data_IF_049318837536
#
_entry.id   IF_049318837536
#
_cell.length_a   1.000
_cell.length_b   1.000
_cell.length_c   1.000
_cell.angle_alpha   90.00
_cell.angle_beta   90.00
_cell.angle_gamma   90.00
#
_symmetry.space_group_name_H-M   'P 1'
#
loop_
_entity.id
_entity.type
_entity.pdbx_description
1 polymer ?
#
# COMPACT_ATOMS: atom_id res chain seq x y z
N UNK A 1 1.39 9.87 16.43
CA UNK A 1 1.85 8.41 15.70
C UNK A 1 3.43 8.04 15.32
N UNK A 2 4.02 7.55 16.31
CA UNK A 2 5.52 7.36 16.04
C UNK A 2 5.48 5.88 14.91
N UNK A 3 6.51 5.78 14.29
CA UNK A 3 7.04 4.92 12.97
C UNK A 3 6.27 3.30 13.75
N UNK A 4 6.81 3.27 14.88
CA UNK A 4 6.66 1.67 15.05
C UNK A 4 4.86 1.85 15.67
N UNK A 5 4.25 2.51 16.17
CA UNK A 5 2.74 2.54 16.29
C UNK A 5 2.12 2.08 15.00
N UNK A 6 2.59 3.10 14.01
CA UNK A 6 2.09 2.78 12.60
C UNK A 6 1.93 1.53 12.41
N UNK A 7 3.06 0.93 12.52
CA UNK A 7 3.21 -0.50 12.17
C UNK A 7 2.39 -1.85 12.55
N UNK A 8 1.96 -1.24 13.94
CA UNK A 8 1.09 -1.72 14.74
C UNK A 8 -0.31 -1.89 14.43
N UNK A 9 -0.65 -0.89 13.46
CA UNK A 9 -2.02 -0.66 13.19
C UNK A 9 -2.93 -2.11 12.15
N UNK A 10 -4.14 -2.08 12.73
CA UNK A 10 -4.47 -3.38 11.51
C UNK A 10 -4.73 -3.40 10.05
N UNK A 11 -4.89 -4.52 9.58
CA UNK A 11 -4.04 -4.36 8.36
C UNK A 11 -5.31 -3.54 7.34
N UNK A 12 -6.18 -3.76 7.38
CA UNK A 12 -7.68 -3.24 7.05
C UNK A 12 -7.35 -1.02 7.15
N UNK A 13 -7.24 -0.66 8.45
CA UNK A 13 -6.96 0.60 9.10
C UNK A 13 -5.88 1.33 8.41
N UNK A 14 -4.97 -0.03 8.59
CA UNK A 14 -3.16 0.75 7.73
C UNK A 14 -3.85 0.85 6.00
N UNK A 15 -4.75 -0.33 5.50
CA UNK A 15 -5.04 0.03 4.11
C UNK A 15 -5.81 1.20 3.74
N UNK A 16 -6.69 1.58 5.05
CA UNK A 16 -7.37 2.84 4.65
C UNK A 16 -6.37 4.30 4.53
N UNK A 17 -5.45 4.03 5.41
CA UNK A 17 -4.55 5.16 5.35
C UNK A 17 -3.55 4.97 3.70
N UNK A 18 -3.24 4.05 3.41
CA UNK A 18 -2.43 3.74 2.32
C UNK A 18 -3.06 3.97 1.12
N UNK A 19 -4.68 3.74 0.66
CA UNK A 19 -4.48 3.78 -0.31
C UNK A 19 -4.48 4.85 -1.12
N UNK A 20 -4.89 6.65 -0.82
CA UNK A 20 -4.10 7.70 -1.15
C UNK A 20 -2.88 7.81 -1.83
N UNK A 21 -1.90 6.76 -1.53
CA UNK A 21 -0.39 6.82 -2.45
C UNK A 21 -0.96 6.83 -3.69
N UNK A 22 -1.90 6.16 -3.77
CA UNK A 22 -2.42 5.62 -5.34
C UNK A 22 -3.33 6.78 -6.00
N UNK A 23 -3.49 7.71 -5.75
CA UNK A 23 -4.22 8.77 -6.07
C UNK A 23 -4.21 9.47 -7.31
N UNK A 24 -3.08 9.20 -8.08
CA UNK A 24 -2.70 8.75 -9.55
C UNK A 24 -3.26 8.01 -9.88
N UNK A 25 -3.57 7.87 -11.39
CA UNK A 25 -3.77 6.61 -12.35
C UNK A 25 -2.38 5.97 -12.29
N UNK A 26 -1.97 6.17 -12.56
CA UNK A 26 -0.03 5.32 -12.53
C UNK A 26 0.11 4.39 -11.95
N UNK A 27 -0.46 2.96 -12.74
CA UNK A 27 0.21 2.27 -11.37
C UNK A 27 1.91 1.68 -11.10
N UNK A 28 2.23 1.52 -10.31
CA UNK A 28 3.47 1.87 -9.08
C UNK A 28 3.82 -0.16 -9.62
N UNK A 29 5.10 0.43 -9.72
CA UNK A 29 6.22 -1.35 -9.87
C UNK A 29 5.74 -1.84 -8.38
N UNK A 30 5.50 -3.06 -8.24
CA UNK A 30 5.11 -4.12 -7.64
C UNK A 30 6.24 -4.62 -6.78
N UNK A 31 7.69 -4.68 -7.80
CA UNK A 31 9.23 -4.34 -6.80
C UNK A 31 9.18 -3.71 -5.49
N UNK A 32 8.87 -2.36 -5.83
CA UNK A 32 9.44 -0.61 -5.56
C UNK A 32 7.94 -0.47 -4.10
N UNK A 33 6.73 -0.96 -4.45
CA UNK A 33 5.52 0.18 -4.57
C UNK A 33 5.60 0.15 -2.79
N UNK A 34 5.90 -0.98 -1.73
CA UNK A 34 5.93 -1.55 -0.12
C UNK A 34 6.84 -0.75 0.33
N UNK A 35 8.10 -0.61 -0.42
CA UNK A 35 9.58 0.15 0.13
C UNK A 35 8.65 1.93 0.05
N UNK A 36 8.24 2.09 -1.25
CA UNK A 36 8.06 3.67 -1.51
C UNK A 36 6.61 4.09 -0.45
N UNK A 37 5.80 3.01 -0.50
CA UNK A 37 4.55 3.59 0.80
C UNK A 37 4.83 3.86 2.13
N UNK A 38 6.39 2.82 2.33
CA UNK A 38 6.66 3.19 3.68
C UNK A 38 7.89 4.50 3.53
N UNK A 39 8.07 4.85 2.78
CA UNK A 39 8.85 6.26 3.02
C UNK A 39 7.89 7.24 2.65
N UNK A 40 6.87 7.11 2.16
CA UNK A 40 5.73 8.11 1.88
C UNK A 40 4.67 8.37 3.60
N UNK A 41 4.85 7.22 4.04
CA UNK A 41 3.93 7.65 5.46
C UNK A 41 5.05 7.83 6.22
N UNK A 42 6.61 7.67 6.61
CA UNK A 42 7.53 8.21 6.97
C UNK A 42 8.29 9.09 6.99
N UNK A 43 8.23 9.53 6.14
CA UNK A 43 8.82 11.23 5.10
C UNK A 43 9.89 10.71 4.95
N UNK A 44 10.46 9.42 4.84
CA UNK A 44 12.00 9.15 4.52
C UNK A 44 12.09 9.46 2.91
N UNK A 45 13.13 9.53 2.57
CA UNK A 45 13.68 8.78 1.14
C UNK A 45 14.45 7.51 0.79
N UNK A 46 14.15 6.89 -0.07
CA UNK A 46 15.11 5.85 -0.47
C UNK A 46 15.90 5.61 -0.18
N UNK A 47 16.73 6.60 -0.10
CA UNK A 47 18.35 6.64 0.54
C UNK A 47 18.64 6.04 2.54
N UNK A 48 17.54 6.76 2.74
CA UNK A 48 17.26 6.86 4.23
C UNK A 48 16.99 4.88 4.92
N UNK A 49 15.90 4.74 3.49
CA UNK A 49 16.01 3.50 3.96
C UNK A 49 16.73 2.01 3.66
N UNK A 50 17.60 2.68 3.14
CA UNK A 50 18.97 1.68 2.85
C UNK A 50 18.43 1.13 1.45
N UNK A 51 19.66 0.57 1.19
CA UNK A 51 19.60 -0.24 -0.24
C UNK A 51 18.77 -1.60 -0.30
N UNK A 52 18.01 -2.16 -0.60
CA UNK A 52 16.99 -3.69 -0.92
C UNK A 52 17.09 -3.57 -1.98
N UNK A 53 17.56 -4.90 -1.80
CA UNK A 53 17.85 -5.89 -3.24
C UNK A 53 16.26 -6.43 -3.85
N UNK A 54 15.90 -5.80 -5.14
CA UNK A 54 14.76 -6.08 -6.02
C UNK A 54 14.52 -7.42 -5.73
N UNK A 55 15.00 -7.97 -5.67
CA UNK A 55 15.17 -9.33 -6.69
C UNK A 55 14.79 -10.47 -4.92
N UNK A 56 15.19 -9.74 -4.23
CA UNK A 56 14.94 -10.78 -2.81
C UNK A 56 13.07 -10.89 -2.03
N UNK A 57 12.46 -11.99 -2.36
CA UNK A 57 11.31 -11.69 -2.02
C UNK A 57 11.03 -11.66 -0.34
N UNK A 58 12.30 -12.63 -0.34
CA UNK A 58 12.57 -12.30 1.37
C UNK A 58 12.60 -11.39 1.98
N UNK A 59 13.18 -10.25 1.48
CA UNK A 59 13.35 -8.92 1.86
C UNK A 59 11.96 -8.28 2.26
N UNK A 60 10.95 -8.77 2.03
CA UNK A 60 9.73 -8.09 2.71
C UNK A 60 9.36 -8.51 3.96
N UNK A 61 9.66 -9.76 4.33
CA UNK A 61 9.39 -10.48 5.39
C UNK A 61 10.30 -10.13 6.70
N UNK A 62 12.01 -9.55 6.30
CA UNK A 62 12.11 -8.68 7.41
C UNK A 62 11.99 -7.48 7.99
N UNK A 63 11.56 -6.68 7.32
CA UNK A 63 10.96 -5.47 7.72
C UNK A 63 9.33 -5.45 8.48
N UNK A 64 9.26 -5.18 9.74
CA UNK A 64 7.77 -5.56 10.32
C UNK A 64 7.15 -3.88 9.23
N UNK A 65 7.39 -3.20 8.81
CA UNK A 65 6.95 -2.11 7.89
C UNK A 65 6.57 -2.12 6.22
N UNK A 66 7.63 -2.76 6.02
CA UNK A 66 7.33 -3.22 4.42
C UNK A 66 6.74 -4.58 4.65
N UNK A 67 6.24 -5.35 5.71
CA UNK A 67 5.23 -6.10 6.32
C UNK A 67 3.70 -6.03 6.09
N UNK A 68 3.85 -4.66 7.00
CA UNK A 68 2.91 -4.64 6.96
C UNK A 68 2.00 -3.85 6.19
N UNK A 69 2.64 -3.23 5.18
CA UNK A 69 2.38 -2.45 3.96
C UNK A 69 1.96 -3.71 3.21
N UNK A 70 2.63 -4.81 2.49
CA UNK A 70 1.78 -5.47 2.21
C UNK A 70 0.68 -6.61 2.50
N UNK A 71 0.89 -6.39 3.64
CA UNK A 71 -0.82 -6.99 4.48
C UNK A 71 -1.66 -5.99 4.45
N UNK A 72 -1.47 -4.63 4.19
CA UNK A 72 -2.67 -3.62 3.96
C UNK A 72 -3.09 -3.92 2.28
N UNK A 73 -1.98 -4.05 1.43
CA UNK A 73 -2.29 -3.99 -0.19
C UNK A 73 -3.03 -5.01 -0.18
N UNK A 74 -2.84 -6.22 0.92
CA UNK A 74 -3.49 -7.32 0.35
C UNK A 74 -5.09 -7.19 0.66
N UNK A 75 -5.52 -6.59 1.71
CA UNK A 75 -6.98 -5.86 1.86
C UNK A 75 -7.51 -5.03 0.85
N UNK A 76 -6.67 -4.26 0.32
CA UNK A 76 -6.88 -3.26 -0.98
C UNK A 76 -7.20 -4.51 -2.23
N UNK A 77 -6.73 -5.38 -2.23
CA UNK A 77 -6.66 -5.72 -3.79
C UNK A 77 -8.15 -6.97 -3.67
N UNK A 78 -8.20 -7.45 -2.14
CA UNK A 78 -9.69 -8.28 -1.56
C UNK A 78 -10.64 -7.33 -1.71
N UNK A 79 -10.74 -6.39 -1.49
CA UNK A 79 -11.61 -5.61 -1.37
C UNK A 79 -11.75 -4.77 -2.89
N UNK A 80 -10.90 -5.53 -3.45
CA UNK A 80 -11.24 -4.69 -4.87
C UNK A 80 -11.00 -2.92 -5.19
N UNK A 81 -10.48 -2.57 -4.43
CA UNK A 81 -9.71 -1.23 -4.77
C UNK A 81 -8.63 -1.02 -5.27
N UNK A 82 -7.34 -1.90 -5.33
CA UNK A 82 -6.27 -2.07 -6.30
C UNK A 82 -6.62 -3.34 -7.14
N UNK A 83 -5.61 -3.27 -8.15
CA UNK A 83 -5.52 -4.83 -9.01
C UNK A 83 -4.13 -4.73 -9.35
N UNK A 84 -3.66 -5.74 -9.57
CA UNK A 84 -2.80 -5.96 -10.17
C UNK A 84 -2.40 -6.52 -12.04
N UNK A 85 -1.34 -5.67 -12.33
CA UNK A 85 -1.47 -6.59 -13.99
C UNK A 85 -0.60 -7.10 -13.89
N UNK A 86 0.10 -7.96 -14.51
CA UNK A 86 1.23 -8.72 -15.04
C UNK A 86 1.74 -8.74 -16.78
N UNK A 87 2.97 -7.63 -17.04
CA UNK A 87 3.16 -7.81 -18.54
C UNK A 87 3.45 -9.17 -18.80
N UNK A 88 3.35 -9.27 -19.81
CA UNK A 88 3.75 -10.33 -20.26
C UNK A 88 5.15 -10.14 -21.42
N UNK A 89 5.70 -11.72 -21.31
CA UNK A 89 7.41 -11.22 -22.37
C UNK A 89 8.39 -11.46 -21.45
N UNK A 90 9.62 -11.06 -21.78
CA UNK A 90 10.67 -11.29 -21.09
C UNK A 90 11.18 -10.24 -20.01
N UNK A 91 11.11 -9.13 -20.36
CA UNK A 91 10.86 -7.68 -19.29
C UNK A 91 10.05 -7.59 -18.22
N UNK A 92 8.96 -8.52 -18.51
CA UNK A 92 7.30 -7.65 -18.40
C UNK A 92 8.05 -7.80 -16.35
N UNK A 93 6.86 -6.91 -15.98
CA UNK A 93 6.65 -6.80 -14.54
C UNK A 93 5.37 -7.09 -14.05
N UNK A 94 5.19 -6.98 -12.44
CA UNK A 94 4.08 -6.21 -11.83
C UNK A 94 3.83 -5.40 -11.49
N UNK A 95 2.62 -5.07 -11.99
CA UNK A 95 2.32 -3.67 -11.41
C UNK A 95 1.02 -3.44 -10.58
N UNK A 96 0.74 -2.70 -9.68
CA UNK A 96 -0.37 -2.60 -9.10
C UNK A 96 -1.16 -1.30 -9.15
N UNK A 97 -1.80 -1.05 -9.18
CA UNK A 97 -2.84 0.71 -9.20
C UNK A 97 -4.05 0.51 -9.12
N UNK A 98 -4.76 1.48 -9.14
CA UNK A 98 -6.00 1.93 -8.78
C UNK A 98 -7.19 1.20 -9.67
N UNK A 99 -8.61 0.64 -9.00
CA UNK A 99 -9.59 0.47 -9.91
C UNK A 99 -10.17 1.27 -10.13
N UNK A 100 -10.92 0.91 -11.35
CA UNK A 100 -12.55 2.26 -10.95
C UNK A 100 -13.54 2.56 -9.48
N UNK A 101 -13.13 1.16 -8.53
CA UNK A 101 -14.04 1.26 -7.54
C UNK A 101 -12.81 2.25 -6.42
N UNK A 102 -11.71 1.71 -6.79
CA UNK A 102 -10.77 2.42 -5.62
C UNK A 102 -10.62 4.14 -6.36
N UNK A 103 -10.50 4.58 -6.99
CA UNK A 103 -10.85 5.30 -7.60
C UNK A 103 -12.01 6.61 -7.25
N UNK A 104 -13.13 5.93 -6.84
CA UNK A 104 -14.49 6.38 -6.78
C UNK A 104 -14.37 6.54 -5.27
N UNK A 105 -13.78 5.28 -4.68
CA UNK A 105 -13.87 5.37 -3.37
C UNK A 105 -13.46 6.62 -2.74
N UNK A 106 -11.51 6.79 -3.47
CA UNK A 106 -11.30 8.19 -2.53
C UNK A 106 -11.73 9.36 -3.55
N UNK A 107 -12.47 9.64 -4.49
CA UNK A 107 -13.26 10.46 -4.69
C UNK A 107 -14.38 10.79 -3.86
N UNK A 108 -14.58 9.77 -3.19
CA UNK A 108 -15.90 9.87 -2.78
C UNK A 108 -15.65 9.77 -0.96
N UNK A 109 -14.66 9.58 -0.53
CA UNK A 109 -13.95 9.78 1.00
C UNK A 109 -14.92 8.23 1.19
N UNK A 110 -15.05 7.33 0.76
CA UNK A 110 -15.79 6.19 0.85
C UNK A 110 -14.97 4.79 1.23
N UNK A 111 -13.26 5.15 1.61
CA UNK A 111 -12.72 3.93 1.34
C UNK A 111 -12.64 3.03 2.39
N UNK A 112 -13.04 3.61 4.00
CA UNK A 112 -13.04 2.74 4.80
C UNK A 112 -14.82 1.76 5.00
N UNK A 113 -15.29 2.63 4.31
CA UNK A 113 -16.34 1.89 4.07
C UNK A 113 -16.41 0.29 3.59
N UNK A 114 -15.79 0.74 2.30
CA UNK A 114 -15.45 -0.37 1.28
C UNK A 114 -14.59 -1.68 1.98
N UNK A 115 -13.51 -1.60 2.98
CA UNK A 115 -12.84 -1.90 3.73
C UNK A 115 -13.63 -2.73 5.07
N UNK A 116 -15.03 -2.44 4.91
CA UNK A 116 -15.75 -2.99 6.18
C UNK A 116 -15.53 -2.67 7.95
N UNK A 117 -14.68 -1.18 7.94
CA UNK A 117 -14.54 -0.26 8.70
C UNK A 117 -15.86 0.41 8.92
N UNK A 118 -16.00 0.58 9.58
CA UNK A 118 -16.86 2.12 10.20
C UNK A 118 -16.61 3.95 9.99
N UNK A 119 -17.04 4.52 10.48
CA UNK A 119 -16.70 5.96 10.13
C UNK A 119 -15.57 5.54 11.22
N UNK A 120 -14.99 6.95 10.61
CA UNK A 120 -13.34 7.40 10.90
C UNK A 120 -13.20 7.60 12.55
N UNK A 121 -12.66 6.69 13.07
CA UNK A 121 -12.58 6.44 14.56
C UNK A 121 -12.51 8.05 15.25
N UNK A 122 -13.12 8.59 16.20
CA UNK A 122 -13.18 9.51 16.77
C UNK A 122 -12.01 9.23 17.41
N UNK A 123 -11.07 10.55 16.85
CA UNK A 123 -9.69 10.92 16.87
C UNK A 123 -10.36 11.73 18.26
N UNK A 124 -9.47 11.39 19.09
CA UNK A 124 -9.48 12.78 20.38
C UNK A 124 -8.29 13.05 20.05
#
# INVERSE_FOLDING_TARGET
MNDDQRWLMPPAELAAVILPFFSSWEPRAESEVRRNIVAWLSGQTDKQLGHVSYFSARKVFESPAVRAVGEALQHLERACLLMRAIDGGQYGGCYVGLTRLGMHALQTNTVRQHLGLGDAPLTT
#
